data_IF_389326813178
#
_entry.id   IF_389326813178
#
_cell.length_a   1.000
_cell.length_b   1.000
_cell.length_c   1.000
_cell.angle_alpha   90.00
_cell.angle_beta   90.00
_cell.angle_gamma   90.00
#
_symmetry.space_group_name_H-M   'P 1'
#
loop_
_entity.id
_entity.type
_entity.pdbx_description
1 polymer ?
#
# COMPACT_ATOMS: atom_id res chain seq x y z
N UNK A 1 15.17 -41.08 -6.55
CA UNK A 1 14.05 -40.30 -7.22
C UNK A 1 13.28 -39.85 -6.04
N UNK A 2 13.29 -38.15 -6.11
CA UNK A 2 12.70 -37.26 -4.61
C UNK A 2 11.35 -36.90 -5.79
N UNK A 3 10.23 -37.25 -4.73
CA UNK A 3 8.76 -36.05 -5.20
C UNK A 3 8.23 -36.77 -3.70
N UNK A 4 7.14 -35.50 -4.07
CA UNK A 4 6.17 -35.45 -2.65
C UNK A 4 6.82 -35.40 -0.94
N UNK A 5 6.33 -34.70 -0.70
CA UNK A 5 4.89 -33.68 -0.51
C UNK A 5 4.99 -32.25 0.06
N UNK A 6 4.93 -30.92 -0.42
CA UNK A 6 4.86 -29.59 -0.46
C UNK A 6 3.00 -29.51 -0.52
N UNK A 7 2.48 -29.52 0.53
CA UNK A 7 1.21 -28.47 -0.15
C UNK A 7 0.17 -28.69 1.31
N UNK A 8 0.97 -28.66 2.56
CA UNK A 8 -0.62 -28.05 4.17
C UNK A 8 -0.28 -27.06 4.60
N UNK A 9 0.41 -25.66 3.64
CA UNK A 9 0.72 -24.54 4.32
C UNK A 9 0.03 -23.73 3.73
N UNK A 10 -0.94 -23.72 3.33
CA UNK A 10 -1.28 -22.13 2.03
C UNK A 10 -3.06 -22.08 2.13
N UNK A 11 -3.85 -22.89 2.45
CA UNK A 11 -5.33 -22.58 2.85
C UNK A 11 -5.61 -21.81 4.06
N UNK A 12 -4.52 -21.10 4.67
CA UNK A 12 -5.43 -19.95 5.41
C UNK A 12 -5.90 -18.88 4.55
N UNK A 13 -7.29 -18.34 5.13
CA UNK A 13 -7.68 -17.22 4.32
C UNK A 13 -6.70 -16.04 4.27
N UNK A 14 -6.17 -15.60 3.28
CA UNK A 14 -5.68 -14.31 3.39
C UNK A 14 -6.40 -13.12 4.13
N UNK A 15 -5.59 -12.51 5.11
CA UNK A 15 -6.59 -11.62 5.66
C UNK A 15 -7.00 -10.34 5.28
N UNK A 16 -8.23 -9.77 5.13
CA UNK A 16 -9.30 -9.18 4.99
C UNK A 16 -8.49 -7.84 4.06
N UNK A 17 -7.13 -7.37 4.95
CA UNK A 17 -6.45 -6.36 4.35
C UNK A 17 -5.28 -6.78 3.79
N UNK A 18 -4.87 -8.16 3.55
CA UNK A 18 -3.76 -8.53 2.42
C UNK A 18 -4.81 -8.80 0.97
N UNK A 19 -6.04 -8.66 1.45
CA UNK A 19 -6.87 -9.10 -0.11
C UNK A 19 -6.55 -7.82 -0.85
N UNK A 20 -7.18 -6.64 0.28
CA UNK A 20 -7.41 -5.76 -0.02
C UNK A 20 -6.55 -4.46 -0.98
N UNK A 21 -4.99 -4.73 -0.34
CA UNK A 21 -3.53 -4.49 -0.72
C UNK A 21 -3.61 -4.99 -2.38
N UNK A 22 -3.96 -6.40 -2.29
CA UNK A 22 -3.54 -7.30 -3.74
C UNK A 22 -4.67 -6.78 -4.74
N UNK A 23 -5.68 -6.61 -4.78
CA UNK A 23 -6.64 -6.01 -5.40
C UNK A 23 -6.35 -4.56 -5.71
N UNK A 24 -5.75 -3.42 -4.50
CA UNK A 24 -5.32 -2.42 -5.30
C UNK A 24 -4.37 -2.29 -5.90
N UNK A 25 -3.29 -3.60 -5.71
CA UNK A 25 -1.88 -3.65 -6.70
C UNK A 25 -2.44 -3.85 -8.20
N UNK A 26 -3.35 -5.12 -8.26
CA UNK A 26 -4.04 -5.59 -9.32
C UNK A 26 -4.54 -4.43 -10.35
N UNK A 27 -5.15 -3.44 -9.81
CA UNK A 27 -6.14 -2.50 -10.16
C UNK A 27 -4.86 -1.10 -10.98
N UNK A 28 -3.66 -0.88 -9.94
CA UNK A 28 -2.75 -0.21 -10.08
C UNK A 28 -1.74 -0.41 -11.65
N UNK A 29 -1.73 -2.17 -11.58
CA UNK A 29 -1.09 -2.35 -12.59
C UNK A 29 -1.83 -2.27 -14.25
N UNK A 30 -2.90 -3.08 -14.25
CA UNK A 30 -3.99 -2.43 -15.03
C UNK A 30 -3.76 -0.94 -15.61
N UNK A 31 -4.66 -0.13 -14.65
CA UNK A 31 -4.51 1.47 -15.23
C UNK A 31 -3.19 1.76 -15.16
N UNK A 32 -2.03 0.95 -15.44
CA UNK A 32 -0.64 1.88 -15.91
C UNK A 32 -0.16 0.83 -16.89
N UNK A 33 -1.06 -0.12 -17.36
CA UNK A 33 -0.69 -0.74 -18.43
C UNK A 33 0.71 -1.35 -17.77
N UNK A 34 0.71 -1.74 -16.63
CA UNK A 34 2.24 -2.43 -16.02
C UNK A 34 1.97 -4.37 -15.92
N UNK A 35 2.97 -4.62 -16.04
CA UNK A 35 2.97 -5.90 -15.77
C UNK A 35 3.76 -6.28 -14.40
N UNK A 36 3.50 -7.59 -14.26
CA UNK A 36 3.63 -7.61 -12.51
C UNK A 36 5.68 -7.89 -12.59
N UNK A 37 6.60 -7.15 -11.81
CA UNK A 37 8.03 -6.96 -11.95
C UNK A 37 8.05 -5.96 -10.45
N UNK A 38 9.01 -6.65 -9.97
CA UNK A 38 9.87 -6.17 -9.31
C UNK A 38 9.87 -4.44 -8.98
N UNK A 39 9.62 -3.65 -10.26
CA UNK A 39 10.18 -2.49 -10.75
C UNK A 39 8.78 -1.92 -10.72
N UNK A 40 7.49 -2.65 -10.70
CA UNK A 40 6.30 -2.22 -10.84
C UNK A 40 5.59 -2.47 -9.09
N UNK A 41 5.76 -3.36 -8.38
CA UNK A 41 5.84 -3.31 -6.95
C UNK A 41 6.58 -1.80 -5.98
N UNK A 42 7.55 -1.90 -6.70
CA UNK A 42 8.25 -0.08 -6.06
C UNK A 42 7.47 0.74 -6.28
N UNK A 43 7.10 1.09 -7.32
CA UNK A 43 6.47 2.17 -7.80
C UNK A 43 4.90 1.95 -7.26
N UNK A 44 4.28 1.05 -7.45
CA UNK A 44 3.14 0.90 -6.60
C UNK A 44 3.31 1.04 -5.03
N UNK A 45 4.16 0.47 -4.11
CA UNK A 45 4.68 1.00 -2.92
C UNK A 45 4.23 2.30 -2.45
N UNK A 46 5.52 3.32 -3.48
CA UNK A 46 5.69 4.71 -3.42
C UNK A 46 4.74 4.96 -3.38
N UNK A 47 3.81 4.74 -4.58
CA UNK A 47 2.13 5.77 -4.63
C UNK A 47 1.11 5.44 -3.93
N UNK A 48 1.19 4.25 -3.20
CA UNK A 48 -0.21 3.39 -1.85
C UNK A 48 0.44 4.15 -0.93
N UNK A 49 1.53 4.54 -0.70
CA UNK A 49 2.02 4.53 0.73
C UNK A 49 1.70 6.58 0.50
N UNK A 50 1.98 7.31 -0.24
CA UNK A 50 1.66 8.77 -0.24
C UNK A 50 0.11 8.50 -0.48
N UNK A 51 -0.63 7.99 -1.35
CA UNK A 51 -1.76 8.06 -1.20
C UNK A 51 -2.69 7.78 -0.12
N UNK A 52 -1.80 7.07 1.08
CA UNK A 52 -2.45 6.53 2.38
C UNK A 52 -2.04 7.87 3.13
N UNK A 53 -0.95 8.60 3.05
CA UNK A 53 -0.34 9.76 4.01
C UNK A 53 -1.65 10.66 3.34
N UNK A 54 -1.85 10.95 1.53
CA UNK A 54 -3.79 12.04 1.75
C UNK A 54 -4.38 11.30 1.95
N UNK A 55 -4.51 10.62 2.27
CA UNK A 55 -6.18 9.75 3.33
C UNK A 55 -5.99 9.65 4.45
N UNK A 56 -4.58 9.78 5.47
CA UNK A 56 -4.84 10.48 6.66
C UNK A 56 -4.83 11.97 6.76
N UNK A 57 -4.24 12.79 5.93
CA UNK A 57 -4.53 14.50 5.60
C UNK A 57 -5.51 14.63 5.02
N UNK A 58 -6.93 14.26 5.49
CA UNK A 58 -8.11 14.90 4.71
C UNK A 58 -7.23 16.62 4.77
N UNK A 59 -7.96 17.29 4.08
CA UNK A 59 -7.50 18.57 3.70
C UNK A 59 -7.28 19.73 4.84
N UNK A 60 -8.69 19.13 6.03
CA UNK A 60 -8.69 20.21 7.27
C UNK A 60 -7.96 19.43 8.41
N UNK A 61 -7.35 17.90 8.33
CA UNK A 61 -6.75 17.73 9.27
C UNK A 61 -5.10 18.18 8.79
N UNK A 62 -4.89 18.15 7.53
CA UNK A 62 -3.69 19.05 6.49
C UNK A 62 -3.40 20.30 7.29
N UNK A 63 -4.44 21.38 7.45
CA UNK A 63 -4.79 22.68 8.23
C UNK A 63 -3.86 22.31 9.39
N UNK A 64 -4.73 21.43 9.95
CA UNK A 64 -4.40 21.66 11.34
C UNK A 64 -2.77 20.94 11.76
N UNK A 65 -2.53 20.03 10.98
CA UNK A 65 -1.38 19.64 11.08
C UNK A 65 -0.19 21.16 11.05
N UNK A 66 -0.48 21.54 9.80
CA UNK A 66 0.12 22.82 9.32
C UNK A 66 0.04 24.04 10.51
N UNK A 67 -0.83 24.31 11.13
CA UNK A 67 -1.27 25.38 12.02
C UNK A 67 -0.46 25.01 13.46
N UNK A 68 -0.36 23.77 14.04
CA UNK A 68 0.44 22.82 14.72
C UNK A 68 1.80 23.14 14.79
N UNK A 69 2.06 22.68 13.56
CA UNK A 69 3.68 23.18 13.09
C UNK A 69 4.21 24.16 12.96
N UNK A 70 3.34 25.20 12.86
CA UNK A 70 3.84 26.68 12.78
C UNK A 70 3.83 27.48 14.16
N UNK A 71 2.42 26.71 15.16
CA UNK A 71 3.07 27.34 16.67
C UNK A 71 4.40 26.40 17.12
N UNK A 72 4.62 25.33 16.89
CA UNK A 72 6.01 24.96 17.58
C UNK A 72 6.91 25.62 16.77
N UNK A 73 7.17 25.97 15.92
CA UNK A 73 8.13 26.54 15.20
C UNK A 73 8.53 28.26 15.38
N UNK A 74 7.18 29.08 16.79
CA UNK A 74 7.44 29.84 17.08
C UNK A 74 8.53 30.02 18.31
N UNK A 75 9.16 29.04 18.94
CA UNK A 75 9.91 29.04 20.03
C UNK A 75 11.94 29.19 19.70
#
# INVERSE_FOLDING_TARGET
>A
MHEKELTWRNNKPLSHRLNVLLSAYQTFLVSKGLVNSEFSRLIFVENYTQTLKFKIYDDDLKKQLIDELERFSSF
#
